data_IF_605531085490
#
_entry.id   IF_605531085490
#
_cell.length_a   1.000
_cell.length_b   1.000
_cell.length_c   1.000
_cell.angle_alpha   90.00
_cell.angle_beta   90.00
_cell.angle_gamma   90.00
#
_symmetry.space_group_name_H-M   'P 1'
#
loop_
_entity.id
_entity.type
_entity.pdbx_description
1 polymer ?
#
# COMPACT_ATOMS: atom_id res chain seq x y z
N UNK A 1 -1.20 -25.50 -2.62
CA UNK A 1 -1.42 -23.88 -2.91
C UNK A 1 -0.18 -23.10 -3.00
N UNK A 2 -0.03 -22.69 -3.93
CA UNK A 2 1.26 -21.74 -4.05
C UNK A 2 1.30 -20.63 -3.43
N UNK A 3 2.05 -20.43 -2.60
CA UNK A 3 1.93 -19.46 -0.99
C UNK A 3 3.77 -18.75 -1.55
N UNK A 4 3.06 -17.41 -2.60
CA UNK A 4 4.27 -16.91 -2.84
C UNK A 4 4.82 -15.79 -1.73
N UNK A 5 6.37 -16.02 -1.66
CA UNK A 5 7.24 -14.90 -0.31
C UNK A 5 7.31 -13.59 -0.96
N UNK A 6 6.88 -12.59 -0.54
CA UNK A 6 7.73 -11.51 -0.62
C UNK A 6 8.48 -10.71 -0.19
N UNK A 7 9.80 -10.98 -0.54
CA UNK A 7 10.99 -10.54 0.16
C UNK A 7 11.13 -8.96 0.31
N UNK A 8 10.80 -8.36 1.37
CA UNK A 8 11.02 -6.59 1.82
C UNK A 8 11.88 -6.43 3.08
N UNK A 9 12.98 -5.89 2.64
CA UNK A 9 13.86 -5.52 3.20
C UNK A 9 15.07 -7.16 3.67
N UNK A 10 14.63 -7.30 5.32
CA UNK A 10 15.13 -7.78 5.98
C UNK A 10 13.97 -9.05 6.55
N UNK A 11 13.03 -9.46 6.11
CA UNK A 11 12.03 -10.25 6.43
C UNK A 11 11.42 -10.65 4.67
N UNK A 12 10.51 -11.74 4.87
CA UNK A 12 9.42 -12.37 4.37
C UNK A 12 8.22 -11.55 4.70
N UNK A 13 7.19 -11.48 3.79
CA UNK A 13 5.49 -11.03 3.87
C UNK A 13 4.69 -12.75 2.98
N UNK A 14 4.07 -13.00 4.08
CA UNK A 14 3.64 -14.30 3.16
C UNK A 14 2.24 -14.62 4.10
N UNK A 15 1.39 -15.40 3.68
CA UNK A 15 0.09 -16.06 4.23
C UNK A 15 0.23 -17.10 5.37
N UNK A 16 1.62 -17.29 5.46
CA UNK A 16 1.91 -18.46 6.20
C UNK A 16 3.02 -18.07 7.51
N UNK A 17 3.42 -16.42 7.54
CA UNK A 17 4.29 -16.23 8.32
C UNK A 17 3.75 -15.09 9.27
N UNK A 18 4.21 -14.72 10.58
CA UNK A 18 3.50 -14.13 11.32
C UNK A 18 2.97 -12.77 10.52
N UNK A 19 2.16 -12.07 11.13
CA UNK A 19 2.04 -10.74 10.55
C UNK A 19 2.69 -9.52 10.30
N UNK A 20 2.86 -8.71 9.38
CA UNK A 20 3.84 -7.32 8.86
C UNK A 20 2.59 -6.40 8.94
N UNK A 21 3.10 -5.19 9.88
CA UNK A 21 2.36 -4.27 10.32
C UNK A 21 2.75 -3.19 9.50
N UNK A 22 1.55 -2.67 8.73
CA UNK A 22 2.10 -1.66 7.31
C UNK A 22 1.31 -0.44 8.14
N UNK A 23 2.20 0.69 8.85
CA UNK A 23 1.70 2.03 9.45
C UNK A 23 2.20 3.12 9.55
N UNK A 24 1.78 4.25 9.62
CA UNK A 24 1.90 5.44 9.58
C UNK A 24 0.84 6.39 9.01
N UNK A 25 1.15 8.07 9.17
CA UNK A 25 -0.03 8.98 8.98
C UNK A 25 -0.49 8.73 7.43
N UNK A 26 -1.92 8.80 7.84
CA UNK A 26 -2.48 9.00 6.58
C UNK A 26 -1.33 9.77 5.17
N UNK A 27 -0.95 11.05 5.72
CA UNK A 27 -0.90 11.74 4.79
C UNK A 27 0.72 12.17 5.04
N UNK A 28 1.43 12.74 4.45
CA UNK A 28 2.84 13.14 4.87
C UNK A 28 2.86 14.48 5.14
N UNK A 29 2.69 15.39 6.53
CA UNK A 29 2.89 16.36 6.70
C UNK A 29 4.29 17.28 6.64
N UNK A 30 4.97 16.76 7.60
CA UNK A 30 6.44 17.63 7.17
C UNK A 30 7.52 16.36 7.52
N UNK A 31 8.77 16.52 7.95
CA UNK A 31 9.88 16.01 7.86
C UNK A 31 9.93 15.34 9.52
N UNK A 32 9.62 16.27 10.44
CA UNK A 32 9.96 16.01 11.98
C UNK A 32 8.83 15.25 12.18
N UNK A 33 8.07 15.36 11.76
CA UNK A 33 6.60 14.57 12.32
C UNK A 33 6.59 12.92 11.65
N UNK A 34 7.19 13.01 10.22
CA UNK A 34 7.87 11.54 9.86
C UNK A 34 8.96 10.77 10.36
N UNK A 35 9.89 11.05 10.78
CA UNK A 35 10.57 10.60 11.51
C UNK A 35 10.25 10.37 12.60
N UNK A 36 9.66 11.17 13.57
CA UNK A 36 9.09 10.77 14.69
C UNK A 36 8.36 9.75 15.05
N UNK A 37 7.11 9.85 14.13
CA UNK A 37 5.92 8.72 14.26
C UNK A 37 6.61 7.64 13.42
N UNK A 38 7.71 7.31 12.26
CA UNK A 38 8.36 6.46 12.31
C UNK A 38 9.18 5.39 12.90
N UNK A 39 10.21 6.42 14.05
CA UNK A 39 10.82 6.17 15.11
C UNK A 39 9.87 5.24 16.16
N UNK A 40 9.14 6.41 16.63
CA UNK A 40 8.22 5.33 17.63
C UNK A 40 7.48 4.41 17.41
N UNK A 41 7.26 4.30 16.09
CA UNK A 41 6.56 2.61 15.24
C UNK A 41 7.90 1.63 15.61
N UNK A 42 8.35 2.25 15.03
CA UNK A 42 9.89 1.28 14.96
C UNK A 42 10.31 0.27 16.28
N UNK A 43 10.03 1.45 17.41
CA UNK A 43 10.39 1.20 19.09
C UNK A 43 9.37 -0.13 19.08
N UNK A 44 7.73 0.49 18.54
CA UNK A 44 6.59 -0.63 19.33
C UNK A 44 6.50 -1.71 19.06
N UNK A 45 6.93 -1.43 17.27
CA UNK A 45 6.99 -3.17 16.55
C UNK A 45 8.19 -3.86 16.70
N UNK A 46 9.20 -3.39 17.52
CA UNK A 46 10.67 -4.26 17.59
C UNK A 46 10.10 -4.61 18.60
N UNK A 47 9.78 -4.27 20.09
CA UNK A 47 9.36 -4.30 21.33
C UNK A 47 8.02 -5.66 21.16
N UNK A 48 7.30 -5.77 20.21
CA UNK A 48 6.68 -7.02 20.54
C UNK A 48 7.34 -7.88 19.22
N UNK A 49 8.33 -7.68 18.56
CA UNK A 49 8.52 -9.17 17.57
C UNK A 49 7.91 -8.83 16.34
N UNK A 50 7.62 -7.68 15.91
CA UNK A 50 6.78 -7.54 14.55
C UNK A 50 7.32 -6.86 13.41
N UNK A 51 7.45 -7.21 12.46
CA UNK A 51 7.70 -6.58 10.93
C UNK A 51 7.04 -5.02 10.58
N UNK A 52 7.57 -4.22 10.52
CA UNK A 52 7.07 -2.65 10.25
C UNK A 52 7.41 -2.34 8.86
N UNK A 53 6.33 -2.04 8.07
CA UNK A 53 6.24 -1.32 6.75
C UNK A 53 6.42 -0.03 7.07
N UNK A 54 7.00 1.49 7.21
CA UNK A 54 6.01 2.69 7.42
C UNK A 54 5.78 3.12 6.10
N UNK A 55 3.84 3.45 6.44
CA UNK A 55 3.30 3.60 5.66
C UNK A 55 3.05 5.42 5.49
N UNK A 56 2.81 6.47 4.70
CA UNK A 56 2.50 7.64 4.46
C UNK A 56 2.31 7.94 2.68
N UNK A 57 1.42 8.70 2.37
CA UNK A 57 0.85 9.35 1.16
C UNK A 57 1.65 10.81 1.09
N UNK A 58 2.36 11.27 0.01
CA UNK A 58 2.85 12.30 -0.37
C UNK A 58 1.75 13.41 -0.97
N UNK A 59 0.75 12.55 -1.01
CA UNK A 59 -0.28 13.23 -2.00
C UNK A 59 -1.73 12.60 -1.59
N UNK A 60 -2.75 13.24 -1.21
CA UNK A 60 -3.79 12.87 -1.26
C UNK A 60 -4.55 13.24 -2.58
N UNK A 61 -4.35 12.65 -3.64
CA UNK A 61 -5.29 13.10 -5.09
C UNK A 61 -6.80 12.77 -5.11
N UNK A 62 -7.26 12.61 -4.17
CA UNK A 62 -8.96 12.07 -3.89
C UNK A 62 -9.85 12.72 -3.02
N UNK A 63 -9.19 14.03 -2.86
CA UNK A 63 -9.89 14.99 -1.25
C UNK A 63 -11.34 15.43 -2.32
N UNK A 64 -11.94 15.31 -1.25
CA UNK A 64 -13.67 15.16 -1.64
C UNK A 64 -13.69 17.50 -2.04
N UNK A 65 -12.49 17.96 -1.51
CA UNK A 65 -13.00 19.45 -1.33
C UNK A 65 -11.70 20.12 -2.21
N UNK A 66 -10.97 21.13 -3.12
CA UNK A 66 -9.99 21.44 -3.93
C UNK A 66 -9.19 21.77 -2.67
N UNK A 67 -9.90 22.66 -1.47
CA UNK A 67 -9.23 23.15 -0.76
C UNK A 67 -8.62 22.32 0.18
N UNK A 68 -8.75 21.31 0.18
CA UNK A 68 -8.37 19.88 1.34
C UNK A 68 -6.92 20.10 1.39
N UNK A 69 -6.48 19.89 2.63
CA UNK A 69 -4.79 19.70 2.39
C UNK A 69 -4.21 17.80 1.90
N UNK A 70 -3.31 18.17 1.06
CA UNK A 70 -3.21 17.32 -0.42
C UNK A 70 -1.90 16.41 0.26
N UNK A 71 -1.33 16.88 1.12
CA UNK A 71 0.28 16.38 1.42
C UNK A 71 1.12 17.71 1.40
N UNK A 72 2.28 17.15 1.38
CA UNK A 72 3.61 17.99 1.06
C UNK A 72 3.78 17.94 -0.80
N UNK A 73 3.47 16.88 -1.20
CA UNK A 73 3.51 16.65 -2.76
C UNK A 73 4.74 16.05 -3.10
N UNK A 74 4.47 15.05 -4.76
CA UNK A 74 5.77 14.22 -4.70
C UNK A 74 7.57 14.92 -4.66
N UNK A 75 7.69 15.97 -5.25
CA UNK A 75 9.32 16.34 -4.84
C UNK A 75 10.12 16.57 -3.49
N UNK A 76 8.77 17.62 -2.73
CA UNK A 76 9.47 17.50 -1.09
C UNK A 76 9.63 16.35 -0.38
N UNK A 77 8.73 14.90 -0.71
CA UNK A 77 8.83 14.06 0.47
C UNK A 77 9.58 12.95 -0.01
N UNK A 78 10.38 13.17 -1.36
CA UNK A 78 11.20 11.98 -1.49
C UNK A 78 12.66 11.90 -1.28
N UNK A 79 13.51 13.29 -0.67
CA UNK A 79 14.23 13.01 0.35
C UNK A 79 13.88 12.28 1.78
N UNK A 80 12.72 12.57 2.41
CA UNK A 80 12.27 12.52 3.70
C UNK A 80 11.79 10.84 3.50
N UNK A 81 11.76 10.31 2.36
CA UNK A 81 11.93 9.12 2.39
C UNK A 81 12.94 8.18 2.31
N UNK A 82 13.93 9.08 1.59
CA UNK A 82 14.99 8.35 2.09
C UNK A 82 15.48 8.52 3.25
N UNK A 83 15.93 9.36 3.81
CA UNK A 83 15.65 10.03 5.32
C UNK A 83 15.49 8.75 6.22
N UNK A 84 13.92 8.40 6.05
CA UNK A 84 13.23 7.72 7.07
C UNK A 84 14.58 6.56 6.67
N UNK A 85 14.44 5.89 5.51
CA UNK A 85 15.11 4.45 5.31
C UNK A 85 16.41 4.40 5.75
N UNK A 86 17.15 5.53 5.72
CA UNK A 86 18.43 5.63 6.52
C UNK A 86 18.87 5.67 7.70
N UNK A 87 17.86 7.03 8.21
CA UNK A 87 17.93 7.22 9.71
C UNK A 87 17.38 5.83 10.26
N UNK A 88 16.06 5.79 10.63
CA UNK A 88 15.15 4.75 10.81
C UNK A 88 15.32 3.91 10.55
N UNK A 89 15.91 3.01 9.50
CA UNK A 89 16.14 1.90 8.84
C UNK A 89 14.72 0.60 8.92
N UNK A 90 13.85 1.33 8.34
CA UNK A 90 12.39 0.48 7.80
C UNK A 90 12.36 0.59 6.32
N UNK A 91 11.55 -0.21 5.55
CA UNK A 91 10.89 0.09 4.63
C UNK A 91 9.82 0.62 4.58
N UNK A 92 9.45 1.55 3.28
CA UNK A 92 8.89 2.68 3.15
C UNK A 92 8.16 2.12 2.07
N UNK A 93 6.45 2.46 2.19
CA UNK A 93 5.20 2.49 1.15
C UNK A 93 4.88 3.67 0.79
N UNK A 94 4.32 4.18 -0.19
CA UNK A 94 3.78 5.39 -0.38
C UNK A 94 2.81 4.73 -1.36
N UNK A 95 1.83 5.80 -1.97
CA UNK A 95 1.18 5.94 -2.95
C UNK A 95 1.63 6.31 -4.18
N UNK A 96 0.76 5.76 -5.60
CA UNK A 96 1.28 5.97 -6.97
C UNK A 96 -0.15 6.32 -7.30
N UNK A 97 -0.15 7.34 -8.19
CA UNK A 97 -1.28 7.95 -9.21
C UNK A 97 -1.14 7.86 -10.53
N UNK A 98 0.03 8.18 -11.41
CA UNK A 98 -0.20 8.09 -12.60
C UNK A 98 1.13 7.13 -12.91
N UNK A 99 1.26 6.41 -14.04
CA UNK A 99 2.24 6.00 -14.87
C UNK A 99 4.14 6.35 -14.26
N UNK A 100 4.10 7.88 -14.82
CA UNK A 100 5.03 8.71 -14.82
C UNK A 100 5.72 8.99 -13.40
N UNK A 101 5.08 8.65 -12.73
CA UNK A 101 5.49 8.63 -10.66
C UNK A 101 6.21 7.68 -10.63
N UNK A 102 5.87 6.50 -11.19
CA UNK A 102 6.37 4.98 -10.72
C UNK A 102 8.07 5.19 -10.51
N UNK A 103 8.53 5.32 -11.84
CA UNK A 103 10.00 5.37 -11.92
C UNK A 103 10.44 6.16 -11.15
N UNK A 104 10.09 7.05 -10.53
CA UNK A 104 10.55 8.17 -10.03
C UNK A 104 10.44 7.65 -8.58
N UNK A 105 9.22 7.22 -7.89
CA UNK A 105 9.02 6.72 -6.44
C UNK A 105 9.70 5.82 -6.72
N UNK A 106 10.03 4.87 -7.02
CA UNK A 106 11.04 3.33 -6.64
C UNK A 106 11.79 3.99 -6.71
N UNK A 107 13.01 4.89 -6.51
CA UNK A 107 13.88 4.92 -6.58
C UNK A 107 13.72 5.36 -4.96
N UNK A 108 13.03 6.05 -4.00
CA UNK A 108 12.76 6.41 -3.00
C UNK A 108 12.34 5.59 -1.87
N UNK A 109 10.93 4.50 -2.43
CA UNK A 109 10.69 3.47 -1.26
C UNK A 109 10.61 2.36 -1.78
N UNK A 110 10.22 1.07 -0.72
CA UNK A 110 10.38 -0.03 -1.46
C UNK A 110 9.02 -1.06 -1.31
N UNK A 111 7.99 -0.14 -1.76
CA UNK A 111 6.61 -0.54 -1.52
C UNK A 111 5.87 0.82 -2.45
N UNK A 112 5.15 0.27 -3.89
CA UNK A 112 4.91 1.75 -4.40
C UNK A 112 3.03 0.68 -4.50
N UNK A 113 2.06 1.77 -3.93
CA UNK A 113 1.13 1.09 -3.29
C UNK A 113 -0.36 1.69 -4.76
N UNK A 114 -1.29 1.14 -5.09
CA UNK A 114 -1.95 1.23 -5.82
C UNK A 114 -3.29 1.69 -5.12
N UNK A 115 -3.87 2.85 -4.99
CA UNK A 115 -4.87 3.34 -4.46
C UNK A 115 -5.84 2.10 -5.22
N UNK A 116 -7.32 2.30 -4.01
CA UNK A 116 -8.41 1.87 -4.42
C UNK A 116 -9.13 1.87 -6.10
N UNK A 117 -8.95 3.02 -6.40
CA UNK A 117 -9.92 4.12 -7.72
C UNK A 117 -9.00 3.35 -8.73
N UNK A 118 -7.77 3.31 -8.69
CA UNK A 118 -7.24 3.31 -9.25
C UNK A 118 -6.34 1.88 -9.66
N UNK A 119 -7.26 0.55 -9.05
CA UNK A 119 -6.81 -0.54 -9.14
C UNK A 119 -7.12 -1.98 -10.67
N UNK A 120 -7.77 -1.30 -11.31
CA UNK A 120 -7.92 -1.61 -12.76
C UNK A 120 -6.82 -0.82 -14.11
N UNK A 121 -6.78 0.67 -13.35
CA UNK A 121 -5.87 1.32 -14.62
C UNK A 121 -4.65 0.60 -14.86
N UNK A 122 -4.58 -0.11 -16.24
CA UNK A 122 -3.74 -1.22 -17.06
C UNK A 122 -2.13 -0.39 -17.33
N UNK A 123 -1.95 0.94 -17.50
CA UNK A 123 -0.71 1.37 -17.44
C UNK A 123 -0.32 1.92 -16.41
N UNK A 124 -0.81 2.11 -15.25
CA UNK A 124 -0.60 1.88 -13.87
C UNK A 124 0.04 0.72 -13.55
N UNK A 125 -0.55 0.09 -13.90
CA UNK A 125 -0.11 -1.48 -12.95
C UNK A 125 0.98 -2.08 -14.02
N UNK A 126 1.11 -1.77 -14.93
CA UNK A 126 2.53 -2.29 -15.71
C UNK A 126 3.52 -1.23 -15.46
N UNK A 127 3.47 0.45 -15.02
CA UNK A 127 4.12 1.36 -15.13
C UNK A 127 4.90 0.92 -13.70
N UNK A 128 3.81 0.71 -12.39
CA UNK A 128 4.54 -0.17 -11.00
C UNK A 128 5.11 -1.35 -11.38
N UNK A 129 4.59 -2.11 -12.17
CA UNK A 129 5.09 -3.64 -12.44
C UNK A 129 6.97 -3.54 -12.88
N UNK A 130 6.83 -3.02 -13.66
CA UNK A 130 7.86 -2.66 -14.58
C UNK A 130 9.17 -1.98 -13.49
N UNK A 131 9.04 -1.52 -12.35
CA UNK A 131 10.08 -0.92 -11.64
C UNK A 131 10.64 -2.30 -10.80
N UNK A 132 10.38 -3.15 -10.73
CA UNK A 132 10.50 -4.19 -10.05
C UNK A 132 10.66 -4.53 -8.44
N UNK A 133 9.46 -3.22 -8.16
CA UNK A 133 9.63 -2.93 -6.54
C UNK A 133 8.51 -4.02 -6.14
N UNK A 134 8.20 -3.78 -4.82
CA UNK A 134 6.89 -4.36 -3.92
C UNK A 134 5.58 -3.92 -4.71
N UNK A 135 4.42 -4.30 -5.17
CA UNK A 135 3.68 -3.20 -6.04
C UNK A 135 2.02 -4.04 -4.95
N UNK A 136 1.94 -3.04 -4.04
CA UNK A 136 0.67 -2.96 -2.65
C UNK A 136 -0.56 -2.82 -3.81
N UNK A 137 -1.34 -4.08 -3.95
CA UNK A 137 -2.65 -3.08 -4.79
C UNK A 137 -4.17 -3.38 -3.39
N UNK A 138 -4.78 -1.89 -3.82
CA UNK A 138 -5.79 -1.92 -2.63
C UNK A 138 -6.44 -2.25 -3.83
N UNK A 139 -8.01 -3.43 -3.26
CA UNK A 139 -9.17 -3.80 -4.13
C UNK A 139 -10.00 -2.84 -4.38
N UNK A 140 -10.27 -2.46 -5.27
CA UNK A 140 -11.88 -1.32 -5.61
C UNK A 140 -12.79 -1.79 -4.96
N UNK A 141 -13.48 -0.64 -4.09
CA UNK A 141 -14.63 -0.93 -2.88
C UNK A 141 -15.90 -1.50 -4.44
N UNK A 142 -15.25 -1.30 -5.31
CA UNK A 142 -16.38 -2.14 -6.49
C UNK A 142 -16.03 -2.94 -6.84
N UNK A 143 -15.02 -3.55 -6.76
CA UNK A 143 -14.84 -5.11 -7.04
C UNK A 143 -14.70 -6.44 -6.20
N UNK A 144 -15.91 -7.46 -6.43
CA UNK A 144 -15.63 -8.54 -6.02
C UNK A 144 -14.24 -8.88 -5.60
N UNK A 145 -14.06 -9.68 -4.77
CA UNK A 145 -12.25 -10.24 -3.91
C UNK A 145 -11.79 -11.12 -5.38
N UNK A 146 -12.64 -12.13 -5.84
CA UNK A 146 -12.22 -12.77 -7.24
C UNK A 146 -11.72 -12.30 -8.43
N UNK A 147 -12.57 -11.14 -8.43
CA UNK A 147 -11.78 -10.18 -9.92
C UNK A 147 -10.88 -9.44 -9.91
N UNK A 148 -9.48 -9.53 -8.22
CA UNK A 148 -8.19 -9.18 -7.92
C UNK A 148 -7.40 -10.41 -8.73
N UNK A 149 -8.09 -11.62 -9.40
CA UNK A 149 -7.26 -11.85 -10.38
C UNK A 149 -6.78 -11.68 -11.54
N UNK A 150 -7.68 -10.90 -12.13
CA UNK A 150 -6.99 -10.00 -13.59
C UNK A 150 -6.40 -8.93 -13.03
N UNK A 151 -6.12 -8.11 -11.72
CA UNK A 151 -5.43 -7.23 -11.57
C UNK A 151 -3.95 -8.04 -11.28
N UNK A 152 -3.84 -8.86 -10.67
CA UNK A 152 -2.59 -9.39 -10.44
C UNK A 152 -2.36 -9.72 -11.61
N UNK A 153 -2.81 -10.35 -12.27
CA UNK A 153 -2.21 -11.04 -13.74
C UNK A 153 -1.40 -9.95 -14.52
N UNK A 154 -2.14 -8.57 -14.59
CA UNK A 154 -1.27 -7.46 -15.50
C UNK A 154 -0.54 -7.16 -14.61
N UNK A 155 -0.53 -7.42 -14.02
CA UNK A 155 1.18 -7.10 -12.62
C UNK A 155 2.40 -8.13 -13.05
N UNK A 156 1.79 -9.56 -12.74
CA UNK A 156 2.42 -10.87 -13.55
C UNK A 156 2.97 -10.78 -14.70
N UNK A 157 1.87 -10.78 -15.94
CA UNK A 157 2.15 -10.47 -17.34
C UNK A 157 3.33 -9.55 -17.35
N UNK A 158 3.13 -8.65 -16.79
CA UNK A 158 4.33 -7.40 -17.17
C UNK A 158 5.88 -7.87 -16.43
N UNK A 159 6.15 -9.11 -15.41
CA UNK A 159 7.46 -9.58 -15.67
C UNK A 159 7.84 -9.41 -13.64
N UNK A 160 6.36 -8.94 -12.85
CA UNK A 160 6.46 -8.54 -11.52
C UNK A 160 5.77 -9.54 -10.92
N UNK A 161 6.21 -10.34 -9.67
CA UNK A 161 5.27 -11.48 -8.85
C UNK A 161 5.24 -10.56 -7.39
N UNK A 162 6.17 -9.85 -6.91
CA UNK A 162 6.30 -9.31 -5.54
C UNK A 162 4.88 -8.35 -5.48
N UNK A 163 4.10 -9.06 -4.99
CA UNK A 163 2.95 -8.77 -5.04
C UNK A 163 2.41 -8.85 -3.76
N UNK A 164 1.47 -7.62 -3.23
CA UNK A 164 0.88 -8.14 -1.90
C UNK A 164 -1.07 -7.11 -2.62
N UNK A 165 -2.01 -7.33 -2.08
CA UNK A 165 -3.14 -7.37 -2.04
C UNK A 165 -3.86 -7.14 -0.74
N UNK A 166 -4.50 -5.63 -0.96
CA UNK A 166 -5.09 -5.16 0.08
C UNK A 166 -6.31 -5.23 0.02
N UNK A 167 -7.14 -6.12 1.16
CA UNK A 167 -8.91 -5.81 1.22
C UNK A 167 -9.04 -4.12 2.04
N UNK A 168 -10.19 -3.69 1.39
CA UNK A 168 -10.30 -2.54 2.39
C UNK A 168 -11.65 -2.29 2.38
N UNK A 169 -12.82 -3.23 2.50
CA UNK A 169 -14.17 -2.77 2.11
C UNK A 169 -14.83 -2.61 0.88
N UNK A 170 -15.85 -3.20 0.54
CA UNK A 170 -16.58 -3.22 -0.68
C UNK A 170 -17.45 -1.72 -0.54
N UNK A 171 -18.39 -0.91 -1.35
CA UNK A 171 -19.81 -0.06 -0.87
C UNK A 171 -20.75 -0.49 -1.14
N UNK A 172 -21.57 -0.55 -0.08
CA UNK A 172 -22.75 -1.09 0.10
C UNK A 172 -23.54 0.31 0.05
N UNK A 173 -24.16 0.66 -1.05
CA UNK A 173 -25.15 1.55 -1.09
C UNK A 173 -24.45 2.57 -0.74
N UNK A 174 -24.94 3.90 -0.54
CA UNK A 174 -24.66 5.23 -0.19
C UNK A 174 -23.73 5.46 0.68
N UNK A 175 -22.50 6.10 0.66
CA UNK A 175 -21.46 6.95 1.21
C UNK A 175 -21.33 5.37 2.56
N UNK A 176 -21.68 4.42 2.81
CA UNK A 176 -21.62 3.23 3.11
C UNK A 176 -20.31 2.00 2.87
N UNK A 177 -19.44 1.37 3.73
CA UNK A 177 -18.69 0.54 3.18
C UNK A 177 -19.10 -1.02 4.41
N UNK A 178 -18.67 -2.02 3.45
CA UNK A 178 -18.49 -3.64 4.38
C UNK A 178 -17.45 -4.24 3.91
N UNK A 179 -16.98 -4.74 5.31
CA UNK A 179 -15.60 -5.42 5.06
C UNK A 179 -16.28 -6.83 5.23
N UNK A 180 -16.41 -7.31 4.19
CA UNK A 180 -16.53 -9.16 3.65
C UNK A 180 -15.34 -9.87 4.31
N UNK A 181 -15.40 -10.27 5.46
CA UNK A 181 -14.14 -10.89 6.08
C UNK A 181 -13.86 -12.14 5.56
N UNK A 182 -14.78 -12.64 4.67
CA UNK A 182 -14.66 -13.96 3.65
C UNK A 182 -13.58 -13.85 2.33
N UNK A 183 -13.61 -12.23 2.31
CA UNK A 183 -12.86 -11.76 0.60
C UNK A 183 -11.27 -12.37 1.07
N UNK A 184 -10.47 -12.63 2.36
CA UNK A 184 -9.57 -12.80 2.66
C UNK A 184 -9.09 -14.30 2.51
N UNK A 185 -9.87 -15.19 2.88
CA UNK A 185 -9.39 -16.55 2.56
C UNK A 185 -10.12 -16.50 0.75
N UNK A 186 -10.87 -15.76 0.37
CA UNK A 186 -10.95 -16.25 -1.19
C UNK A 186 -9.14 -15.21 -1.77
N UNK A 187 -9.22 -14.46 -1.60
CA UNK A 187 -7.91 -13.62 -2.07
C UNK A 187 -6.99 -14.56 -1.80
N UNK A 188 -6.47 -15.15 -0.62
CA UNK A 188 -5.48 -16.04 -0.54
C UNK A 188 -5.35 -17.03 -1.45
N UNK A 189 -6.35 -17.15 -2.09
CA UNK A 189 -5.95 -18.97 -2.98
C UNK A 189 -5.46 -18.24 -4.20
N UNK A 190 -5.24 -17.01 -4.67
CA UNK A 190 -4.50 -16.53 -5.41
C UNK A 190 -2.77 -16.98 -5.30
N UNK A 191 -2.65 -17.16 -4.21
CA UNK A 191 -1.25 -17.05 -3.53
C UNK A 191 -0.05 -16.42 -3.32
N UNK A 192 -0.71 -14.97 -3.44
CA UNK A 192 -0.18 -14.05 -3.00
C UNK A 192 -0.56 -13.40 -1.39
N UNK A 193 0.32 -12.67 -0.88
CA UNK A 193 -0.24 -12.04 0.45
C UNK A 193 -0.96 -11.09 0.59
N UNK A 194 -1.45 -11.58 1.37
CA UNK A 194 -2.89 -10.49 1.58
C UNK A 194 -2.64 -9.32 2.59
N UNK A 195 -2.99 -8.53 2.52
CA UNK A 195 -3.33 -7.29 3.90
C UNK A 195 -4.36 -6.99 4.09
N UNK A 196 -5.15 -6.70 5.26
CA UNK A 196 -6.29 -6.28 5.81
C UNK A 196 -6.27 -4.61 6.23
N UNK A 197 -6.46 -3.75 5.33
CA UNK A 197 -6.72 -2.37 5.75
C UNK A 197 -7.95 -2.01 6.43
N UNK A 198 -7.41 -2.15 7.95
CA UNK A 198 -7.92 -1.89 9.01
C UNK A 198 -8.53 -0.54 9.44
N UNK A 199 -7.94 0.68 8.54
CA UNK A 199 -7.94 2.17 8.40
C UNK A 199 -9.61 2.45 7.93
N UNK A 200 -9.32 1.65 6.42
CA UNK A 200 -10.11 2.81 5.42
C UNK A 200 -10.99 2.02 5.12
N UNK A 201 -11.18 0.54 5.93
CA UNK A 201 -12.47 -0.54 6.01
C UNK A 201 -13.42 0.35 6.71
N UNK A 202 -13.36 0.81 7.40
CA UNK A 202 -14.33 1.62 7.93
C UNK A 202 -14.42 2.86 8.03
N UNK A 203 -14.03 3.30 6.92
CA UNK A 203 -14.06 4.97 7.00
C UNK A 203 -15.66 4.72 6.24
N UNK A 204 -15.95 6.84 6.14
CA UNK A 204 -17.67 6.87 5.60
C UNK A 204 -16.93 7.86 4.47
N UNK A 205 -16.92 7.05 3.23
CA UNK A 205 -16.93 7.67 1.96
C UNK A 205 -17.43 8.71 1.27
N UNK A 206 -16.77 9.46 1.00
CA UNK A 206 -17.72 11.02 0.75
C UNK A 206 -18.16 12.10 2.12
N UNK A 207 -17.91 11.72 3.24
CA UNK A 207 -17.81 12.24 4.07
C UNK A 207 -16.42 13.44 4.67
#
# INVERSE_FOLDING_TARGET
>A
MNNHKVKCSNFEIANDRPFTLIAGPCQLENEVHALKISSELKKITKDLGINLIYKTSFDKANRTSLKGKRGLGLQKSLPIFDKIRKEVGVPVLTDIHTAEQCSIVANHVDVLQIPAFLCRQTDLLIAAAKTGKIINVKKGQFLAPWDMTNVIKKIEDSGNKNILITERGSSFGYNTLVSDMRSLPIMSKFGFPIVFDATHSVQQPGG
#
